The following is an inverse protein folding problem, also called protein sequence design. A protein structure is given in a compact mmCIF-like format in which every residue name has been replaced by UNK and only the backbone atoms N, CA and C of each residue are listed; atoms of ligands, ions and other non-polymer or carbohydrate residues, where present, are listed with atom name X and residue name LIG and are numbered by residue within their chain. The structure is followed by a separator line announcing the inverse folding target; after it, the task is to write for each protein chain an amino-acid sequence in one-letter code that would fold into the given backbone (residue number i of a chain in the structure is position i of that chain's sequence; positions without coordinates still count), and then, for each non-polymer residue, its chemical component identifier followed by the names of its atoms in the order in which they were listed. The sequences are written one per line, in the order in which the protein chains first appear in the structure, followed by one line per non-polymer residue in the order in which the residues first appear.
data_IF_470706973171
#
_entry.id   IF_470706973171
#
_cell.length_a   1.000
_cell.length_b   1.000
_cell.length_c   1.000
_cell.angle_alpha   90.00
_cell.angle_beta   90.00
_cell.angle_gamma   90.00
#
_symmetry.space_group_name_H-M   'P 1'
#
loop_
_entity.id
_entity.type
_entity.pdbx_description
1 polymer ?
#
# COMPACT_ATOMS: atom_id res chain seq x y z
N UNK A 1 26.87 39.17 -14.45
CA UNK A 1 26.80 39.73 -13.54
C UNK A 1 27.36 39.48 -12.35
N UNK A 2 28.02 39.94 -11.51
CA UNK A 2 28.83 39.40 -9.99
C UNK A 2 27.65 38.98 -8.72
N UNK A 3 27.43 38.25 -8.50
CA UNK A 3 26.53 38.27 -7.02
C UNK A 3 26.63 39.05 -6.16
N UNK A 4 25.50 39.39 -5.83
CA UNK A 4 25.38 40.95 -4.48
C UNK A 4 26.37 40.01 -3.45
N UNK A 5 27.40 40.53 -3.04
CA UNK A 5 28.51 40.19 -1.87
C UNK A 5 29.80 39.77 -2.52
N UNK A 6 29.96 39.80 -3.74
CA UNK A 6 31.59 39.35 -4.52
C UNK A 6 32.17 40.63 -4.67
N UNK A 7 33.20 40.99 -4.14
CA UNK A 7 34.13 41.88 -5.27
C UNK A 7 34.18 41.50 -6.76
N UNK A 8 34.06 41.65 -7.96
CA UNK A 8 34.25 41.43 -9.22
C UNK A 8 35.46 40.81 -8.99
N UNK A 9 35.76 39.55 -9.91
CA UNK A 9 37.57 38.98 -10.44
C UNK A 9 37.52 40.36 -11.03
N UNK A 10 38.53 41.33 -11.38
CA UNK A 10 39.12 42.33 -12.29
C UNK A 10 39.84 41.46 -13.62
N UNK A 11 39.07 42.00 -14.85
CA UNK A 11 39.96 41.23 -15.79
C UNK A 11 41.07 41.10 -16.21
N UNK A 12 41.99 40.14 -16.37
CA UNK A 12 43.32 40.04 -16.21
C UNK A 12 43.89 41.39 -17.52
N UNK A 13 44.83 42.31 -16.66
CA UNK A 13 45.33 43.52 -17.07
C UNK A 13 46.67 43.45 -17.42
N UNK A 14 47.37 43.52 -18.46
CA UNK A 14 48.96 42.63 -18.52
C UNK A 14 50.01 43.30 -17.29
N UNK A 15 49.19 44.49 -17.19
CA UNK A 15 50.46 45.60 -16.52
C UNK A 15 50.37 45.53 -14.51
N UNK A 16 49.19 45.07 -14.17
CA UNK A 16 49.34 45.03 -12.47
C UNK A 16 48.91 43.47 -12.31
N UNK A 17 49.56 42.73 -11.01
CA UNK A 17 49.22 41.29 -10.92
C UNK A 17 48.77 41.64 -9.50
N UNK A 18 47.67 41.84 -8.96
CA UNK A 18 47.34 41.92 -7.60
C UNK A 18 46.43 40.68 -7.11
N UNK A 19 46.39 39.67 -7.90
CA UNK A 19 46.01 38.22 -7.70
C UNK A 19 46.34 37.77 -6.77
N UNK A 20 45.93 37.71 -5.08
CA UNK A 20 46.64 36.73 -3.90
C UNK A 20 46.81 35.52 -4.33
N UNK A 21 48.19 34.98 -3.97
CA UNK A 21 48.19 33.69 -3.70
C UNK A 21 47.26 32.67 -2.93
N UNK A 22 46.36 31.52 -3.42
CA UNK A 22 45.50 31.04 -2.93
C UNK A 22 45.96 29.58 -1.85
N UNK A 23 47.75 29.93 -1.01
CA UNK A 23 47.64 29.35 -0.21
C UNK A 23 46.53 28.62 0.64
N UNK A 24 45.91 29.76 1.54
CA UNK A 24 44.99 29.64 2.19
C UNK A 24 43.68 28.48 2.10
N UNK A 25 44.09 28.39 0.78
CA UNK A 25 42.43 27.72 0.00
C UNK A 25 42.16 26.03 1.00
N UNK A 26 41.46 25.53 1.28
CA UNK A 26 41.53 24.25 2.03
C UNK A 26 40.64 22.97 1.00
N UNK A 27 40.24 23.73 0.16
CA UNK A 27 38.89 22.77 -0.70
C UNK A 27 39.50 22.83 -2.32
N UNK A 28 39.27 24.47 -2.88
CA UNK A 28 39.74 24.82 -4.43
C UNK A 28 41.37 24.39 -4.32
N UNK A 29 41.51 24.40 -5.49
CA UNK A 29 42.93 23.77 -6.01
C UNK A 29 43.87 25.43 -5.41
N UNK A 30 45.23 24.95 -4.97
CA UNK A 30 45.94 26.19 -4.64
C UNK A 30 45.86 26.75 -6.45
N UNK A 31 46.07 28.15 -6.36
CA UNK A 31 46.69 28.77 -7.21
C UNK A 31 46.22 30.57 -7.50
N UNK A 32 46.31 31.34 -7.93
CA UNK A 32 45.83 32.84 -8.42
C UNK A 32 44.00 32.69 -8.15
N UNK A 33 43.75 33.14 -6.98
CA UNK A 33 42.79 33.29 -6.71
C UNK A 33 41.47 34.70 -6.68
N UNK A 34 40.59 34.62 -6.36
CA UNK A 34 39.51 35.88 -5.96
C UNK A 34 38.44 35.58 -5.00
N UNK A 35 38.97 34.54 -4.28
CA UNK A 35 38.11 34.09 -3.20
C UNK A 35 39.14 33.88 -1.66
N UNK A 36 38.55 34.91 -0.41
CA UNK A 36 39.47 34.61 0.49
C UNK A 36 39.28 33.27 1.79
N UNK A 37 39.51 32.71 2.58
CA UNK A 37 39.19 31.40 3.28
C UNK A 37 37.15 31.81 3.60
N UNK A 38 37.27 32.89 4.11
CA UNK A 38 35.81 33.50 4.39
C UNK A 38 34.84 33.23 3.49
N UNK A 39 35.63 33.59 2.10
CA UNK A 39 34.35 33.24 1.11
C UNK A 39 34.85 31.56 0.22
N UNK A 40 35.15 31.10 0.74
CA UNK A 40 35.66 29.72 0.63
C UNK A 40 34.47 29.20 1.68
N UNK A 41 34.38 29.29 2.77
CA UNK A 41 33.62 28.59 3.39
C UNK A 41 32.19 29.20 3.51
N UNK A 42 31.53 30.15 3.48
CA UNK A 42 30.77 30.82 2.37
C UNK A 42 29.98 30.29 1.59
N UNK A 43 30.83 30.38 0.54
CA UNK A 43 30.85 29.44 -0.93
C UNK A 43 30.25 27.95 -0.86
N UNK A 44 30.90 27.13 0.50
CA UNK A 44 30.84 25.62 0.73
C UNK A 44 29.23 25.76 1.21
N UNK A 45 29.32 26.49 2.43
CA UNK A 45 28.14 26.69 3.24
C UNK A 45 26.83 26.59 2.13
N UNK A 46 27.02 27.44 1.00
CA UNK A 46 25.89 27.85 0.20
C UNK A 46 25.34 26.03 -0.44
N UNK A 47 26.90 25.88 -1.19
CA UNK A 47 26.66 24.89 -2.28
C UNK A 47 26.20 23.67 -1.51
N UNK A 48 26.73 23.87 -0.28
CA UNK A 48 25.74 22.53 0.54
C UNK A 48 24.06 22.60 0.71
N UNK A 49 23.66 23.74 0.94
CA UNK A 49 22.38 24.16 1.41
C UNK A 49 21.86 23.93 0.12
N UNK A 50 22.01 24.30 -1.21
CA UNK A 50 21.78 24.31 -2.76
C UNK A 50 21.16 22.72 -2.96
N UNK A 51 22.27 21.68 -2.64
CA UNK A 51 22.47 20.51 -2.86
C UNK A 51 20.88 20.02 -2.05
N UNK A 52 21.24 20.25 -0.68
CA UNK A 52 20.14 19.81 0.10
C UNK A 52 18.72 20.34 0.19
N UNK A 53 18.68 21.43 -0.44
CA UNK A 53 17.54 22.02 -1.08
C UNK A 53 17.01 21.26 -1.99
N UNK A 54 17.52 20.61 -2.99
CA UNK A 54 17.24 19.99 -4.12
C UNK A 54 16.76 18.81 -4.05
N UNK A 55 17.69 18.23 -3.07
CA UNK A 55 17.64 16.50 -2.58
C UNK A 55 16.14 16.58 -2.05
N UNK A 56 15.75 17.81 -0.61
CA UNK A 56 14.50 17.80 -0.20
C UNK A 56 13.39 17.79 -1.08
N UNK A 57 13.57 18.69 -2.54
CA UNK A 57 12.24 19.16 -3.28
C UNK A 57 12.37 17.95 -4.06
N UNK A 58 13.07 17.01 -4.52
CA UNK A 58 12.87 15.76 -5.48
C UNK A 58 12.21 14.90 -4.72
N UNK A 59 12.57 14.70 -3.31
CA UNK A 59 12.45 13.90 -2.04
C UNK A 59 10.75 14.07 -1.49
N UNK A 60 10.00 15.41 -1.33
CA UNK A 60 8.96 15.82 -1.62
C UNK A 60 8.03 15.73 -2.74
N UNK A 61 8.53 15.56 -3.76
CA UNK A 61 7.48 15.24 -5.30
C UNK A 61 7.41 13.54 -4.85
N UNK A 62 7.91 12.79 -4.58
CA UNK A 62 7.95 11.23 -4.37
C UNK A 62 7.02 10.98 -3.42
N UNK A 63 7.53 11.68 -1.82
CA UNK A 63 6.30 11.60 -0.75
C UNK A 63 4.96 12.00 -1.03
N UNK A 64 4.65 12.70 -2.13
CA UNK A 64 3.47 13.86 -2.33
C UNK A 64 2.68 12.89 -3.58
N UNK A 65 3.60 12.05 -4.21
CA UNK A 65 2.68 10.90 -4.94
C UNK A 65 2.68 10.19 -4.30
N UNK A 66 3.49 8.97 -3.38
CA UNK A 66 3.27 8.04 -2.67
C UNK A 66 1.87 8.59 -2.10
N UNK A 67 2.13 9.48 -0.86
CA UNK A 67 0.79 9.87 -0.40
C UNK A 67 -0.64 10.08 -0.42
N UNK A 68 -0.40 10.30 -1.83
CA UNK A 68 -1.92 10.56 -3.06
C UNK A 68 -2.36 8.95 -3.29
N UNK A 69 -1.24 8.02 -3.76
CA UNK A 69 -1.58 6.75 -4.32
C UNK A 69 -2.32 6.30 -2.70
N UNK A 70 -1.42 6.29 -1.73
CA UNK A 70 -1.90 5.60 -0.77
C UNK A 70 -3.57 5.80 0.01
N UNK A 71 -3.87 7.13 -0.54
CA UNK A 71 -4.80 7.37 0.25
C UNK A 71 -6.16 7.24 -1.45
N UNK A 72 -5.66 7.36 -2.35
CA UNK A 72 -6.37 7.07 -3.74
C UNK A 72 -7.21 5.16 -3.32
N UNK A 73 -5.94 4.10 -3.46
CA UNK A 73 -6.05 2.72 -2.65
C UNK A 73 -6.64 2.51 -1.53
N UNK A 74 -6.89 3.47 -0.44
CA UNK A 74 -7.25 3.31 0.96
C UNK A 74 -8.80 3.49 0.89
N UNK A 75 -9.02 4.88 0.55
CA UNK A 75 -10.54 4.96 0.64
C UNK A 75 -11.11 4.12 -0.67
N UNK A 76 -10.61 3.71 -2.03
CA UNK A 76 -10.98 2.66 -2.54
C UNK A 76 -11.22 1.39 -2.26
N UNK A 77 -11.03 1.17 -1.25
CA UNK A 77 -10.77 -0.56 -0.63
C UNK A 77 -12.13 -0.26 -0.24
N UNK A 78 -11.87 1.24 1.27
CA UNK A 78 -12.91 1.42 2.03
C UNK A 78 -13.63 1.24 1.12
N UNK A 79 -14.13 2.00 0.41
CA UNK A 79 -15.55 2.31 -0.60
C UNK A 79 -15.97 1.12 -1.15
N UNK A 80 -15.35 0.25 -1.34
CA UNK A 80 -15.83 -1.56 -1.71
C UNK A 80 -16.61 -2.18 -0.92
N UNK A 81 -16.36 -2.45 0.19
CA UNK A 81 -16.59 -2.60 1.72
C UNK A 81 -17.90 -1.94 1.94
N UNK A 82 -18.01 -0.84 2.22
CA UNK A 82 -18.77 -0.05 2.65
C UNK A 82 -19.96 -0.21 1.17
N UNK A 83 -20.02 -0.11 0.49
CA UNK A 83 -20.78 -0.34 -1.02
C UNK A 83 -21.69 -1.25 -1.01
N UNK A 84 -20.60 -2.70 -0.96
CA UNK A 84 -20.96 -4.14 -1.18
C UNK A 84 -22.01 -3.91 0.51
N UNK A 85 -21.59 -3.79 1.61
CA UNK A 85 -22.75 -3.35 3.20
C UNK A 85 -23.91 -2.63 2.49
N UNK A 86 -23.88 -1.62 2.04
CA UNK A 86 -24.88 -0.87 1.53
C UNK A 86 -26.11 -1.77 0.58
N UNK A 87 -25.57 -2.43 -0.17
CA UNK A 87 -25.92 -3.25 -1.50
C UNK A 87 -26.63 -4.29 -0.55
N UNK A 88 -26.41 -4.80 0.36
CA UNK A 88 -26.34 -6.44 0.80
C UNK A 88 -27.63 -5.88 2.09
N UNK A 89 -27.60 -4.77 2.44
CA UNK A 89 -28.44 -3.69 3.91
C UNK A 89 -29.71 -3.93 2.78
N UNK A 90 -29.67 -3.17 1.43
CA UNK A 90 -30.50 -2.33 0.80
C UNK A 90 -31.69 -3.51 -0.01
N UNK A 91 -30.62 -4.46 -0.65
CA UNK A 91 -31.21 -6.03 -1.44
C UNK A 91 -32.13 -7.20 -0.52
N UNK A 92 -31.13 -7.12 0.39
CA UNK A 92 -31.48 -8.89 1.42
C UNK A 92 -32.77 -8.66 2.41
N UNK A 93 -33.54 -7.69 2.62
CA UNK A 93 -35.02 -7.66 3.02
C UNK A 93 -36.12 -7.80 2.04
N UNK A 94 -35.97 -7.10 0.93
CA UNK A 94 -36.73 -7.77 -0.22
C UNK A 94 -36.56 -9.05 -1.18
N UNK A 95 -35.13 -9.41 -0.91
CA UNK A 95 -34.32 -10.96 -1.18
C UNK A 95 -35.44 -12.16 -0.11
N UNK A 96 -35.22 -11.85 1.23
CA UNK A 96 -34.61 -13.04 1.81
C UNK A 96 -35.88 -12.44 3.08
N UNK A 97 -36.63 -11.31 3.14
CA UNK A 97 -37.47 -10.94 4.16
C UNK A 97 -37.29 -11.51 5.91
N UNK A 98 -37.33 -11.83 6.83
CA UNK A 98 -37.94 -12.07 8.14
C UNK A 98 -36.14 -13.00 8.25
N UNK A 99 -35.38 -14.06 7.34
CA UNK A 99 -34.06 -14.70 7.58
C UNK A 99 -33.10 -13.56 7.36
N UNK A 100 -33.48 -12.96 6.97
CA UNK A 100 -32.08 -11.62 7.10
C UNK A 100 -32.84 -10.66 8.13
N UNK A 101 -34.01 -10.10 8.25
CA UNK A 101 -33.89 -8.43 9.18
C UNK A 101 -34.03 -9.16 10.69
N UNK A 102 -34.40 -10.20 10.92
CA UNK A 102 -33.78 -11.00 12.33
C UNK A 102 -32.49 -11.54 12.70
N UNK A 103 -31.77 -11.54 11.36
CA UNK A 103 -30.37 -11.53 11.47
C UNK A 103 -29.43 -10.47 10.56
N UNK A 104 -29.60 -9.57 10.61
CA UNK A 104 -29.22 -8.20 10.02
C UNK A 104 -28.01 -7.96 10.94
N UNK A 105 -27.71 -7.52 12.02
CA UNK A 105 -26.81 -7.52 13.65
C UNK A 105 -25.74 -8.47 12.72
N UNK A 106 -26.20 -9.64 12.77
CA UNK A 106 -24.88 -10.63 12.48
C UNK A 106 -23.60 -10.43 11.02
N UNK A 107 -24.62 -10.00 10.09
CA UNK A 107 -24.09 -9.80 8.44
C UNK A 107 -23.20 -7.99 9.02
N UNK A 108 -23.43 -6.93 9.94
CA UNK A 108 -23.18 -6.22 10.39
C UNK A 108 -22.20 -5.99 10.98
N UNK A 109 -21.82 -7.05 11.87
CA UNK A 109 -20.70 -7.22 12.85
C UNK A 109 -19.86 -8.32 11.95
N UNK A 110 -19.82 -9.07 11.19
CA UNK A 110 -19.11 -9.37 10.06
C UNK A 110 -18.19 -8.09 9.22
N UNK A 111 -19.04 -6.82 8.65
CA UNK A 111 -18.41 -5.96 7.73
C UNK A 111 -17.42 -5.39 8.97
N UNK A 112 -17.87 -5.54 9.91
CA UNK A 112 -16.98 -4.54 11.03
C UNK A 112 -15.90 -5.67 11.34
N UNK A 113 -15.84 -6.77 11.47
CA UNK A 113 -14.12 -7.68 11.63
C UNK A 113 -13.75 -7.43 10.14
N UNK A 114 -14.43 -7.36 8.80
CA UNK A 114 -13.80 -7.31 7.64
C UNK A 114 -13.01 -6.15 7.80
N UNK A 115 -13.53 -5.19 8.29
CA UNK A 115 -12.86 -3.77 8.09
C UNK A 115 -11.82 -3.70 9.78
N UNK A 116 -11.77 -4.11 10.39
CA UNK A 116 -10.97 -4.01 11.03
C UNK A 116 -9.43 -5.06 10.69
N UNK A 117 -10.13 -6.14 10.01
CA UNK A 117 -8.95 -6.97 9.24
C UNK A 117 -8.25 -6.16 8.15
N UNK A 118 -8.79 -5.32 7.23
CA UNK A 118 -8.22 -4.44 6.46
C UNK A 118 -7.12 -3.64 7.39
N UNK A 119 -7.65 -2.86 8.17
CA UNK A 119 -7.09 -2.03 8.86
C UNK A 119 -5.98 -2.51 9.86
N UNK A 120 -5.72 -3.16 10.05
CA UNK A 120 -4.38 -4.18 10.82
C UNK A 120 -4.57 -4.69 11.99
N UNK A 121 -5.74 -4.74 12.10
CA UNK A 121 -6.37 -6.12 13.27
C UNK A 121 -5.42 -7.33 13.52
N UNK A 122 -5.42 -7.81 14.51
CA UNK A 122 -4.68 -8.96 14.49
C UNK A 122 -5.82 -10.13 15.10
N UNK A 123 -6.87 -10.39 13.64
CA UNK A 123 -7.76 -11.15 13.56
C UNK A 123 -7.34 -12.11 12.61
N UNK A 124 -7.74 -13.07 12.94
CA UNK A 124 -7.65 -14.56 12.22
C UNK A 124 -9.07 -14.66 11.26
N UNK A 125 -8.90 -14.26 9.71
CA UNK A 125 -10.07 -13.71 8.98
C UNK A 125 -10.96 -15.18 8.78
N UNK A 126 -10.22 -16.44 8.53
CA UNK A 126 -10.41 -18.05 8.48
C UNK A 126 -11.27 -18.32 9.53
N UNK A 127 -11.28 -18.45 10.64
CA UNK A 127 -11.66 -18.44 11.76
C UNK A 127 -13.01 -17.33 12.31
N UNK A 128 -12.71 -16.23 11.83
CA UNK A 128 -13.65 -14.93 12.05
C UNK A 128 -15.13 -15.27 10.97
N UNK A 129 -14.61 -16.19 9.81
CA UNK A 129 -15.07 -16.75 8.92
C UNK A 129 -16.53 -17.69 9.33
N UNK A 130 -15.47 -18.91 9.90
CA UNK A 130 -16.21 -19.68 10.05
C UNK A 130 -16.97 -20.13 11.10
N UNK A 131 -16.87 -18.58 12.33
CA UNK A 131 -17.46 -18.49 13.44
C UNK A 131 -18.67 -18.03 12.59
N UNK A 132 -19.01 -16.85 12.34
CA UNK A 132 -20.00 -15.85 11.46
C UNK A 132 -20.81 -16.95 10.51
N UNK A 133 -20.13 -18.59 10.05
CA UNK A 133 -21.38 -19.06 9.48
C UNK A 133 -22.11 -20.06 10.25
N UNK A 134 -21.36 -20.84 11.44
CA UNK A 134 -21.45 -21.53 12.86
C UNK A 134 -22.97 -20.82 12.96
N UNK A 135 -22.48 -19.74 13.47
CA UNK A 135 -23.73 -18.63 14.04
C UNK A 135 -25.14 -18.44 13.00
N UNK A 136 -24.55 -18.26 11.94
CA UNK A 136 -25.67 -18.02 11.10
C UNK A 136 -26.39 -19.71 10.97
N UNK A 137 -25.75 -20.71 10.97
CA UNK A 137 -26.78 -22.15 10.79
C UNK A 137 -27.71 -22.29 11.79
N UNK A 138 -27.11 -22.12 13.27
CA UNK A 138 -28.04 -22.35 14.34
C UNK A 138 -29.22 -21.26 14.35
N UNK A 139 -28.68 -20.25 13.76
CA UNK A 139 -30.12 -18.99 13.72
C UNK A 139 -30.90 -19.12 12.79
N UNK A 140 -30.84 -19.23 11.76
CA UNK A 140 -31.59 -19.68 10.24
C UNK A 140 -31.95 -21.45 10.83
N UNK A 141 -31.80 -22.19 11.36
CA UNK A 141 -31.94 -23.84 11.58
C UNK A 141 -33.48 -23.01 12.46
N UNK A 142 -32.98 -22.38 13.50
CA UNK A 142 -33.96 -22.47 14.55
C UNK A 142 -34.88 -21.58 14.05
N UNK A 143 -34.78 -20.50 13.10
CA UNK A 143 -36.25 -19.84 11.70
C UNK A 143 -36.77 -20.53 11.16
N UNK A 144 -36.54 -21.64 10.51
CA UNK A 144 -36.78 -22.14 10.03
C UNK A 144 -37.96 -23.81 10.40
N UNK A 145 -37.06 -24.18 11.70
CA UNK A 145 -37.83 -24.77 12.38
C UNK A 145 -38.16 -24.42 13.81
N UNK A 146 -39.34 -23.36 13.96
CA UNK A 146 -39.76 -23.15 15.01
C UNK A 146 -41.07 -23.98 15.93
N UNK A 147 -41.25 -24.93 16.06
CA UNK A 147 -41.82 -25.96 15.93
C UNK A 147 -40.84 -26.99 16.84
N UNK A 148 -39.89 -27.45 16.58
CA UNK A 148 -38.40 -28.12 17.46
C UNK A 148 -38.25 -27.29 18.08
N UNK A 149 -38.19 -28.03 19.44
CA UNK A 149 -37.54 -27.70 20.43
C UNK A 149 -36.06 -28.37 20.30
N UNK A 150 -34.97 -27.04 19.74
CA UNK A 150 -33.63 -27.85 19.89
C UNK A 150 -32.63 -27.38 20.80
N UNK A 151 -32.46 -28.19 21.68
CA UNK A 151 -31.68 -28.23 22.72
C UNK A 151 -29.96 -27.79 22.20
N UNK A 152 -29.23 -27.19 23.11
CA UNK A 152 -27.95 -26.78 22.43
C UNK A 152 -27.13 -28.00 22.68
N UNK A 153 -27.06 -29.11 22.86
CA UNK A 153 -26.68 -30.21 22.67
C UNK A 153 -26.41 -30.32 20.89
N UNK A 154 -27.99 -30.63 20.40
CA UNK A 154 -28.52 -30.50 19.33
C UNK A 154 -27.74 -29.59 18.06
N UNK A 155 -27.51 -28.69 18.77
CA UNK A 155 -27.01 -27.75 17.97
C UNK A 155 -25.56 -27.35 17.53
N UNK A 156 -24.42 -28.06 18.56
CA UNK A 156 -23.54 -28.03 18.71
C UNK A 156 -23.03 -29.61 17.39
N UNK A 157 -23.88 -30.98 17.85
CA UNK A 157 -24.17 -31.59 16.90
C UNK A 157 -24.26 -31.46 15.29
N UNK A 158 -25.43 -30.07 15.10
CA UNK A 158 -25.61 -29.61 13.70
C UNK A 158 -24.11 -29.11 13.36
N UNK A 159 -23.88 -28.44 14.03
CA UNK A 159 -21.96 -27.40 13.76
C UNK A 159 -20.91 -28.57 13.62
N UNK A 160 -20.98 -29.69 13.98
CA UNK A 160 -20.07 -30.77 13.72
C UNK A 160 -20.46 -31.40 12.11
N UNK A 161 -21.96 -31.88 11.73
CA UNK A 161 -21.84 -32.16 10.95
C UNK A 161 -21.91 -30.97 9.42
N UNK A 162 -22.00 -29.78 9.69
CA UNK A 162 -21.89 -28.77 8.92
C UNK A 162 -21.13 -28.90 7.76
N UNK A 163 -19.83 -29.43 8.24
CA UNK A 163 -18.75 -29.67 7.05
C UNK A 163 -19.05 -30.57 5.84
N UNK A 164 -19.84 -31.91 6.41
CA UNK A 164 -20.20 -32.91 5.59
C UNK A 164 -21.50 -32.34 5.26
N UNK A 165 -22.52 -31.69 5.86
CA UNK A 165 -23.84 -31.65 5.10
C UNK A 165 -23.58 -30.45 3.99
N UNK A 166 -22.83 -29.43 3.94
CA UNK A 166 -22.82 -28.01 3.74
C UNK A 166 -23.87 -27.62 3.15
N UNK A 167 -24.45 -27.26 4.21
CA UNK A 167 -25.43 -26.45 4.43
C UNK A 167 -25.94 -25.32 3.58
N UNK A 168 -24.59 -23.96 3.48
CA UNK A 168 -24.81 -23.10 2.29
C UNK A 168 -24.04 -23.48 1.20
N UNK A 169 -23.69 -24.51 0.73
CA UNK A 169 -23.16 -25.13 -0.51
C UNK A 169 -21.45 -24.71 -0.40
N UNK A 170 -20.61 -24.24 -1.69
CA UNK A 170 -19.58 -24.37 -1.69
C UNK A 170 -19.11 -22.78 -1.08
N UNK A 171 -20.38 -22.08 -0.88
CA UNK A 171 -20.15 -20.49 -0.65
C UNK A 171 -19.11 -19.82 0.67
N UNK A 172 -19.45 -20.63 1.54
CA UNK A 172 -18.60 -20.39 2.53
C UNK A 172 -17.21 -20.66 2.37
N UNK A 173 -16.67 -22.02 1.60
CA UNK A 173 -15.38 -21.96 1.30
C UNK A 173 -14.89 -21.15 0.39
N UNK A 174 -15.68 -20.78 -0.52
CA UNK A 174 -15.37 -19.81 -1.84
C UNK A 174 -14.89 -18.56 -1.22
N UNK A 175 -15.78 -17.89 -0.31
CA UNK A 175 -15.81 -16.81 0.47
C UNK A 175 -14.54 -16.87 0.97
N UNK A 176 -14.14 -17.71 2.15
CA UNK A 176 -13.09 -17.59 2.89
C UNK A 176 -11.87 -17.72 2.03
N UNK A 177 -11.32 -18.55 0.71
CA UNK A 177 -10.01 -18.33 -0.22
C UNK A 177 -10.64 -17.22 -1.09
N UNK A 178 -11.46 -16.46 -1.51
CA UNK A 178 -11.40 -15.30 -1.87
C UNK A 178 -11.60 -13.60 -1.28
N UNK A 179 -11.31 -13.81 0.50
CA UNK A 179 -11.89 -12.78 0.85
C UNK A 179 -10.26 -13.08 1.80
N UNK A 180 -10.17 -14.20 1.91
CA UNK A 180 -8.26 -14.10 2.45
C UNK A 180 -7.06 -13.37 1.72
N UNK A 181 -7.41 -13.81 0.65
CA UNK A 181 -6.71 -13.71 -0.26
C UNK A 181 -6.59 -12.03 -1.07
N UNK A 182 -7.77 -11.56 -1.37
CA UNK A 182 -8.52 -10.46 -1.39
C UNK A 182 -7.86 -9.26 -0.52
N UNK A 183 -8.28 -9.59 0.59
CA UNK A 183 -7.87 -8.59 1.93
C UNK A 183 -6.46 -8.75 2.31
N UNK A 184 -5.96 -10.00 2.08
CA UNK A 184 -4.41 -10.05 2.34
C UNK A 184 -3.67 -8.94 1.14
N UNK A 185 -4.08 -9.16 -0.19
CA UNK A 185 -2.94 -8.35 -0.87
C UNK A 185 -3.61 -7.09 -0.97
N UNK A 186 -5.08 -6.59 -0.43
CA UNK A 186 -4.80 -5.11 -0.29
C UNK A 186 -4.52 -4.64 0.76
N UNK A 187 -4.45 -5.12 1.92
CA UNK A 187 -4.40 -4.52 3.08
C UNK A 187 -2.24 -4.00 2.93
N UNK A 188 -2.01 -5.63 1.89
CA UNK A 188 -0.56 -5.41 1.84
C UNK A 188 0.07 -4.44 0.95
N UNK A 189 -0.41 -3.98 -0.20
CA UNK A 189 -0.32 -3.32 -0.94
C UNK A 189 -0.75 -2.03 -0.03
N UNK A 190 -1.67 -1.67 0.33
CA UNK A 190 -1.52 -0.34 0.99
C UNK A 190 -0.67 0.15 2.28
N UNK A 191 -0.35 -1.36 2.75
CA UNK A 191 1.02 -1.07 3.68
C UNK A 191 2.30 -0.92 3.28
N UNK A 192 2.73 -1.68 2.02
CA UNK A 192 3.76 -1.15 1.34
C UNK A 192 3.81 -0.01 1.02
N UNK A 193 2.98 0.67 0.62
CA UNK A 193 2.72 2.62 0.18
C UNK A 193 3.08 3.06 1.22
N UNK A 194 2.38 2.41 2.06
CA UNK A 194 2.84 3.07 3.66
C UNK A 194 4.17 3.14 3.90
N UNK A 195 4.92 2.42 4.08
CA UNK A 195 6.56 1.79 4.28
C UNK A 195 7.26 2.47 3.32
N UNK A 196 6.60 2.40 2.06
CA UNK A 196 7.69 3.42 1.03
C UNK A 196 7.65 4.59 1.30
N UNK A 197 6.78 5.41 1.55
CA UNK A 197 6.44 6.74 2.06
C UNK A 197 7.23 7.10 3.41
N UNK A 198 7.06 6.35 4.42
CA UNK A 198 8.06 6.27 5.88
C UNK A 198 9.35 5.99 4.96
N UNK A 199 9.92 5.28 4.75
CA UNK A 199 11.51 5.29 4.11
C UNK A 199 11.83 6.43 3.58
N UNK A 200 11.13 6.79 2.17
CA UNK A 200 11.52 8.28 1.59
C UNK A 200 11.29 9.46 2.91
N UNK A 201 10.51 9.44 3.28
CA UNK A 201 10.55 10.75 4.78
C UNK A 201 11.86 10.72 5.65
N UNK A 202 12.20 9.00 6.12
CA UNK A 202 12.99 8.96 6.59
C UNK A 202 14.98 9.45 5.67
N UNK A 203 14.69 8.98 4.72
CA UNK A 203 16.01 8.71 4.05
C UNK A 203 16.21 10.55 3.94
N UNK A 204 15.39 11.08 3.71
CA UNK A 204 15.40 12.63 3.09
C UNK A 204 15.63 13.72 4.73
N UNK A 205 16.06 12.61 5.46
CA UNK A 205 16.44 13.60 6.91
C UNK A 205 17.85 13.05 7.25
N UNK A 206 18.69 12.39 5.88
CA UNK A 206 20.30 11.86 6.52
C UNK A 206 21.04 12.95 6.02
N UNK A 207 22.23 13.83 6.62
CA UNK A 207 22.43 14.57 6.40
C UNK A 207 23.86 14.23 5.34
N UNK A 208 24.11 15.22 4.84
CA UNK A 208 25.17 14.69 3.87
C UNK A 208 26.56 15.14 4.39
N UNK A 209 27.60 14.05 4.47
CA UNK A 209 29.12 13.94 4.75
C UNK A 209 30.00 15.13 5.07
N UNK A 210 30.54 15.54 5.51
CA UNK A 210 31.63 16.87 5.26
C UNK A 210 32.59 16.53 4.00
N UNK A 211 32.91 15.43 3.62
CA UNK A 211 33.56 15.28 2.30
C UNK A 211 32.60 15.55 0.92
N UNK A 212 31.22 15.55 0.91
CA UNK A 212 30.32 15.26 -0.01
C UNK A 212 30.17 17.45 0.08
N UNK A 213 30.26 18.08 0.98
CA UNK A 213 30.38 19.52 1.04
C UNK A 213 31.75 20.20 0.48
N UNK A 214 32.81 19.27 0.48
CA UNK A 214 34.03 19.69 0.05
C UNK A 214 33.91 19.19 -1.56
N UNK A 215 33.28 18.29 -1.74
CA UNK A 215 33.53 17.75 -3.17
C UNK A 215 32.38 18.80 -4.25
N UNK A 216 31.22 18.92 -3.24
CA UNK A 216 30.03 19.88 -4.03
C UNK A 216 30.69 21.05 -4.51
N UNK A 217 31.23 22.13 -3.32
CA UNK A 217 31.85 23.53 -3.14
C UNK A 217 33.12 23.25 -4.48
N UNK A 218 33.91 22.10 -4.61
CA UNK A 218 34.85 21.96 -5.52
C UNK A 218 33.84 21.74 -7.26
N UNK A 219 32.91 21.51 -7.11
CA UNK A 219 32.07 21.28 -8.44
C UNK A 219 31.25 22.60 -8.86
N UNK A 220 30.83 23.65 -8.24
CA UNK A 220 30.18 24.59 -7.84
C UNK A 220 30.94 25.91 -7.98
N UNK A 221 31.47 26.02 -6.63
CA UNK A 221 32.18 27.12 -6.82
C UNK A 221 33.90 27.71 -6.83
N UNK A 222 33.92 27.09 -7.11
CA UNK A 222 35.69 26.83 -7.25
C UNK A 222 35.73 27.41 -8.65
N UNK A 223 35.00 27.32 -9.66
CA UNK A 223 35.19 27.72 -11.20
C UNK A 223 35.29 29.51 -10.46
N UNK A 224 34.38 30.09 -10.14
CA UNK A 224 34.11 31.42 -9.69
C UNK A 224 35.54 31.74 -8.80
N UNK A 225 35.70 30.66 -7.79
CA UNK A 225 37.27 31.44 -7.41
C UNK A 225 38.66 31.38 -8.21
N UNK A 226 38.34 30.75 -8.86
CA UNK A 226 39.43 30.33 -10.08
C UNK A 226 39.47 31.67 -11.46
N UNK A 227 38.62 32.67 -11.34
CA UNK A 227 38.71 33.36 -12.26
C UNK A 227 37.72 32.62 -13.07
N UNK A 228 36.91 31.71 -13.65
CA UNK A 228 36.12 31.52 -14.34
C UNK A 228 34.87 31.42 -14.01
N UNK A 229 34.24 31.91 -13.53
CA UNK A 229 32.67 31.92 -13.61
C UNK A 229 31.43 31.58 -14.34
N UNK A 230 31.69 31.94 -15.39
CA UNK A 230 31.02 31.23 -17.07
C UNK A 230 30.77 29.84 -17.35
N UNK A 231 32.04 29.08 -16.28
CA UNK A 231 32.58 27.69 -16.54
C UNK A 231 31.12 26.69 -15.80
N UNK A 232 30.50 26.00 -16.57
CA UNK A 232 29.66 24.81 -15.89
C UNK A 232 30.89 23.75 -15.74
N UNK A 233 30.14 22.83 -14.68
CA UNK A 233 30.83 21.71 -14.15
C UNK A 233 30.54 20.66 -15.67
N UNK A 234 31.39 19.94 -16.09
CA UNK A 234 31.27 18.93 -16.54
C UNK A 234 29.93 17.72 -16.45
N UNK A 235 28.93 17.11 -17.28
CA UNK A 235 27.81 16.29 -16.34
C UNK A 235 28.72 14.81 -15.86
N UNK A 236 29.51 14.19 -16.37
CA UNK A 236 30.18 13.41 -15.53
C UNK A 236 31.12 13.13 -14.40
N UNK A 237 31.80 14.95 -14.42
CA UNK A 237 31.88 15.16 -12.97
C UNK A 237 31.12 15.46 -11.95
N UNK A 238 30.16 16.24 -12.25
CA UNK A 238 28.92 16.40 -11.80
C UNK A 238 28.10 14.86 -11.12
N UNK A 239 27.79 13.99 -12.02
CA UNK A 239 27.33 12.50 -11.60
C UNK A 239 28.20 11.41 -10.59
N UNK A 240 29.52 11.77 -10.84
CA UNK A 240 30.49 11.24 -9.78
C UNK A 240 30.57 11.85 -8.50
N UNK A 241 30.45 13.25 -8.59
CA UNK A 241 30.50 13.72 -7.25
C UNK A 241 29.13 13.37 -6.94
N UNK A 242 28.32 13.37 -6.93
CA UNK A 242 26.64 13.17 -6.52
C UNK A 242 26.30 11.36 -6.65
N UNK A 243 27.23 10.56 -6.93
CA UNK A 243 27.01 9.39 -6.85
C UNK A 243 28.14 9.21 -4.90
N UNK A 244 29.03 9.91 -4.93
CA UNK A 244 30.27 9.74 -3.71
C UNK A 244 28.63 10.26 -2.72
N UNK A 245 28.65 11.46 -2.86
CA UNK A 245 27.36 12.14 -1.78
C UNK A 245 26.57 11.20 -1.98
N UNK A 246 25.94 10.51 -2.62
CA UNK A 246 24.63 9.76 -2.33
C UNK A 246 24.86 8.39 -2.30
N UNK A 247 26.01 7.91 -1.83
CA UNK A 247 26.23 6.45 -2.04
C UNK A 247 25.65 5.23 -0.87
N UNK A 248 25.18 5.99 0.50
CA UNK A 248 24.08 5.82 1.54
C UNK A 248 22.60 5.51 0.88
N UNK A 249 22.24 6.68 0.13
CA UNK A 249 21.42 6.32 -0.53
C UNK A 249 20.57 5.30 -1.58
N UNK A 250 21.96 5.00 -2.24
CA UNK A 250 22.01 4.68 -3.39
C UNK A 250 21.77 3.20 -3.04
N UNK A 251 22.21 2.39 -1.95
CA UNK A 251 22.28 0.95 -1.34
C UNK A 251 21.26 0.73 -1.19
N UNK A 252 20.35 1.48 -1.26
CA UNK A 252 18.73 1.30 -1.30
C UNK A 252 18.09 0.66 -2.43
N UNK A 253 18.41 0.97 -3.33
CA UNK A 253 18.33 0.72 -4.52
C UNK A 253 17.59 -0.61 -5.30
N UNK A 254 18.30 -1.55 -4.61
CA UNK A 254 18.08 -3.29 -4.51
C UNK A 254 16.79 -3.68 -3.50
N UNK A 255 16.87 -3.03 -2.36
CA UNK A 255 15.31 -3.26 -1.38
C UNK A 255 13.99 -2.30 -2.23
N UNK A 256 14.77 -0.87 -2.44
CA UNK A 256 13.76 -0.34 -3.29
C UNK A 256 12.72 -0.48 -4.29
N UNK A 257 13.77 -1.81 -5.23
CA UNK A 257 12.94 -2.17 -6.55
C UNK A 257 12.75 -3.81 -6.17
N UNK A 258 13.27 -4.62 -5.25
CA UNK A 258 12.58 -5.72 -4.68
C UNK A 258 10.98 -4.72 -4.17
N UNK A 259 10.69 -4.03 -3.33
CA UNK A 259 9.18 -3.66 -3.02
C UNK A 259 8.56 -2.90 -4.10
N UNK A 260 8.69 -2.60 -4.68
CA UNK A 260 8.27 -1.50 -5.81
C UNK A 260 8.25 -2.79 -7.29
N UNK A 261 8.62 -3.55 -7.74
CA UNK A 261 9.15 -3.99 -8.70
C UNK A 261 8.64 -6.32 -8.87
N UNK A 262 9.22 -6.24 -7.34
CA UNK A 262 8.36 -8.19 -7.23
C UNK A 262 7.91 -7.90 -5.23
N UNK A 263 7.29 -7.58 -5.85
CA UNK A 263 5.94 -7.98 -4.23
C UNK A 263 4.90 -8.83 -4.84
N UNK A 264 4.68 -10.12 -4.57
CA UNK A 264 3.28 -11.16 -4.94
C UNK A 264 2.32 -10.32 -4.69
N UNK A 265 2.15 -9.14 -3.46
CA UNK A 265 0.82 -8.49 -3.36
C UNK A 265 0.86 -7.30 -4.63
N UNK A 266 1.96 -7.03 -5.42
CA UNK A 266 1.51 -6.08 -6.38
C UNK A 266 0.93 -6.84 -7.46
N UNK A 267 1.47 -8.01 -7.85
CA UNK A 267 0.49 -9.01 -9.08
C UNK A 267 -0.45 -9.81 -8.82
N UNK A 268 -0.74 -9.66 -7.36
CA UNK A 268 -1.91 -10.36 -6.88
C UNK A 268 -3.12 -8.88 -6.58
N UNK A 269 -2.62 -7.74 -6.42
CA UNK A 269 -3.42 -6.08 -6.55
C UNK A 269 -3.71 -6.39 -7.96
N UNK A 270 -2.77 -6.49 -9.03
CA UNK A 270 -3.32 -6.54 -10.12
C UNK A 270 -4.42 -7.83 -10.68
N UNK A 271 -3.91 -8.96 -9.95
CA UNK A 271 -5.28 -10.16 -10.01
C UNK A 271 -6.39 -9.61 -9.37
N UNK A 272 -6.33 -8.63 -8.85
CA UNK A 272 -7.62 -8.41 -7.84
C UNK A 272 -8.38 -7.41 -8.82
N UNK A 273 -7.49 -6.62 -9.71
CA UNK A 273 -8.25 -5.95 -10.58
C UNK A 273 -8.07 -6.13 -12.37
N UNK A 274 -7.78 -7.22 -12.56
CA UNK A 274 -7.79 -7.75 -13.20
C UNK A 274 -7.68 -9.67 -13.55
N UNK A 275 -8.18 -10.05 -14.45
CA UNK A 275 -8.53 -11.78 -14.26
C UNK A 275 -9.01 -12.58 -13.39
N UNK A 276 -10.60 -12.51 -13.43
CA UNK A 276 -11.26 -13.83 -13.16
C UNK A 276 -12.25 -14.45 -14.91
N UNK A 277 -11.32 -14.34 -15.84
CA UNK A 277 -12.28 -14.39 -17.15
C UNK A 277 -11.98 -16.25 -17.70
N UNK A 278 -12.86 -16.48 -17.48
CA UNK A 278 -13.13 -18.06 -18.11
C UNK A 278 -14.20 -17.54 -19.53
N UNK A 279 -13.31 -17.06 -20.58
CA UNK A 279 -14.50 -16.83 -21.68
C UNK A 279 -14.43 -15.13 -22.16
N UNK A 280 -13.85 -15.23 -23.78
CA UNK A 280 -13.88 -14.77 -24.58
C UNK A 280 -13.42 -13.01 -24.70
N UNK A 281 -12.89 -12.86 -25.59
CA UNK A 281 -12.40 -11.15 -26.04
C UNK A 281 -14.01 -10.43 -26.17
N UNK A 282 -13.62 -9.05 -25.01
CA UNK A 282 -14.82 -8.56 -25.40
C UNK A 282 -15.86 -8.49 -24.02
N UNK A 283 -15.27 -9.08 -23.09
CA UNK A 283 -16.01 -8.96 -21.66
C UNK A 283 -15.35 -7.56 -21.03
N UNK A 284 -16.61 -7.34 -20.55
CA UNK A 284 -16.06 -5.64 -19.68
C UNK A 284 -15.34 -6.14 -17.91
N UNK A 285 -14.00 -5.41 -17.97
CA UNK A 285 -13.26 -5.57 -17.13
C UNK A 285 -14.00 -5.91 -15.51
N UNK A 286 -14.58 -6.41 -14.83
CA UNK A 286 -15.48 -6.47 -13.70
C UNK A 286 -13.89 -7.22 -12.09
N UNK A 287 -13.72 -5.56 -11.31
CA UNK A 287 -13.41 -6.03 -10.37
C UNK A 287 -13.34 -7.40 -9.34
N UNK A 288 -12.62 -8.34 -8.97
CA UNK A 288 -12.78 -9.02 -7.86
C UNK A 288 -13.56 -9.05 -6.58
N UNK A 289 -13.43 -7.88 -6.23
CA UNK A 289 -14.17 -7.32 -5.79
C UNK A 289 -15.83 -6.88 -5.70
N UNK A 290 -16.15 -6.87 -7.10
CA UNK A 290 -17.84 -6.66 -7.34
C UNK A 290 -18.61 -7.73 -7.22
N UNK A 291 -17.75 -9.05 -7.56
CA UNK A 291 -18.62 -10.36 -6.89
C UNK A 291 -18.49 -10.49 -5.44
N UNK A 292 -18.62 -9.78 -4.77
CA UNK A 292 -17.93 -9.58 -3.25
C UNK A 292 -18.83 -10.46 -2.62
N UNK A 293 -18.52 -10.15 -1.21
CA UNK A 293 -19.28 -10.93 0.07
C UNK A 293 -20.79 -11.26 -0.05
N UNK A 294 -21.15 -9.83 -0.31
CA UNK A 294 -22.37 -9.63 -0.48
C UNK A 294 -22.98 -10.91 -1.19
N UNK A 295 -22.37 -11.17 -3.18
CA UNK A 295 -23.07 -12.03 -3.88
C UNK A 295 -22.96 -14.09 -3.29
N UNK A 296 -21.76 -14.31 -2.39
CA UNK A 296 -21.65 -15.19 -1.79
C UNK A 296 -22.67 -15.33 -0.56
N UNK A 297 -22.83 -14.68 0.02
CA UNK A 297 -23.57 -14.69 1.17
C UNK A 297 -24.46 -14.50 0.25
N UNK A 298 -25.57 -13.94 -0.68
CA UNK A 298 -27.07 -14.15 -1.54
C UNK A 298 -27.03 -15.81 -2.10
N UNK A 299 -26.23 -16.30 -2.33
CA UNK A 299 -25.96 -17.32 -2.73
C UNK A 299 -26.14 -18.90 -1.34
N UNK A 300 -25.55 -18.49 -0.63
CA UNK A 300 -25.85 -19.30 0.93
C UNK A 300 -27.21 -19.08 1.04
N UNK A 301 -27.27 -18.04 1.20
CA UNK A 301 -28.83 -17.82 1.96
C UNK A 301 -30.39 -18.10 1.01
N UNK A 302 -29.67 -18.31 -0.64
CA UNK A 302 -30.81 -18.87 -1.70
C UNK A 302 -30.60 -19.98 -1.11
N UNK A 303 -29.62 -20.84 -0.98
CA UNK A 303 -29.38 -22.39 -0.96
C UNK A 303 -30.36 -23.00 0.24
N UNK A 304 -30.16 -22.33 1.57
CA UNK A 304 -30.62 -22.34 3.10
C UNK A 304 -31.90 -22.44 2.77
N UNK A 305 -32.70 -21.31 1.54
CA UNK A 305 -34.29 -21.22 1.48
C UNK A 305 -34.55 -22.31 0.96
N UNK A 306 -34.01 -22.86 -0.41
CA UNK A 306 -34.18 -23.55 -0.43
C UNK A 306 -34.61 -25.07 -0.43
N UNK A 307 -34.30 -25.83 0.60
CA UNK A 307 -34.15 -26.28 1.58
C UNK A 307 -32.74 -27.08 1.58
N UNK A 308 -32.20 -27.42 2.44
CA UNK A 308 -31.47 -28.78 3.10
C UNK A 308 -31.68 -30.13 1.89
N UNK A 309 -31.92 -29.63 0.50
CA UNK A 309 -31.33 -31.38 0.02
C UNK A 309 -30.07 -32.11 0.27
N UNK A 310 -30.74 -32.92 1.54
CA UNK A 310 -29.11 -33.76 1.70
C UNK A 310 -29.54 -35.09 0.97
N UNK A 311 -28.97 -35.16 0.40
CA UNK A 311 -28.20 -36.29 -0.45
C UNK A 311 -27.09 -37.07 -0.02
N UNK A 312 -27.70 -37.90 0.36
CA UNK A 312 -27.29 -38.89 1.42
C UNK A 312 -26.56 -40.22 1.33
N UNK A 313 -26.10 -40.52 0.75
CA UNK A 313 -25.86 -41.64 0.17
C UNK A 313 -24.74 -42.20 1.56
N UNK A 314 -25.55 -43.04 2.02
CA UNK A 314 -24.98 -43.79 3.14
C UNK A 314 -25.47 -44.31 4.30
N UNK A 315 -25.36 -45.77 4.85
CA UNK A 315 -26.21 -45.69 6.33
C UNK A 315 -26.21 -45.95 7.20
N UNK A 316 -26.52 -44.64 8.02
CA UNK A 316 -26.45 -44.03 9.57
C UNK A 316 -26.77 -42.89 10.11
N UNK A 317 -28.00 -43.01 10.58
CA UNK A 317 -28.70 -41.72 11.31
C UNK A 317 -28.97 -40.38 10.41
N UNK A 318 -30.01 -39.38 10.53
CA UNK A 318 -31.11 -39.42 11.09
C UNK A 318 -31.84 -38.21 10.65
N UNK A 319 -33.09 -38.06 9.82
CA UNK A 319 -34.04 -38.68 10.27
C UNK A 319 -35.68 -38.67 9.17
N UNK A 320 -36.27 -39.33 8.50
CA UNK A 320 -37.55 -39.38 7.71
C UNK A 320 -38.27 -38.01 8.36
N UNK A 321 -38.19 -36.46 8.11
CA UNK A 321 -39.39 -36.03 7.92
C UNK A 321 -38.63 -34.55 6.30
N UNK A 322 -39.08 -35.19 5.28
CA UNK A 322 -39.68 -34.62 4.11
C UNK A 322 -40.45 -35.32 3.14
N UNK A 323 -41.50 -35.83 3.22
CA UNK A 323 -42.47 -36.45 2.75
C UNK A 323 -43.91 -36.42 3.91
N UNK A 324 -44.50 -35.32 3.26
CA UNK A 324 -45.57 -34.95 3.61
C UNK A 324 -45.81 -33.85 4.57
N UNK A 325 -45.82 -33.02 3.90
CA UNK A 325 -46.69 -31.30 4.19
C UNK A 325 -46.62 -30.82 2.75
#
# INVERSE_FOLDING_TARGET
GCPPGSQCCPSPSPSHWPFPTGEHLRICPQGYTCCTSEMEENLANRSHAELETALRDSSRVLQAMLATQLRSFDDHFQHLLNDSERTLQATFPGAFGELYTQNARAFRDLYSELRLYYRGANLHLEETLAEFWARLLERLFKQLHPQLLLPDDYLDCLGKQAEALRPFGEAPRELRLRATRAFVAARSFVQGLGVASDVVRKVAQVPLGPECSRAVMKLVYCAHCLGVPGARPCPDYCRNVLKGCLANQADLDAEWRNLLGEPPPARAAWNCLGECTTGGPGGRVVPSLELGPRDLIRDALTRARSGWCCRVEGPGCLLNVLSDV
#
